data_IF_873636258367
#
_entry.id   IF_873636258367
#
_cell.length_a   1.000
_cell.length_b   1.000
_cell.length_c   1.000
_cell.angle_alpha   90.00
_cell.angle_beta   90.00
_cell.angle_gamma   90.00
#
_symmetry.space_group_name_H-M   'P 1'
#
loop_
_entity.id
_entity.type
_entity.pdbx_description
1 polymer ?
#
# COMPACT_ATOMS: atom_id res chain seq x y z
N UNK A 1 -28.95 -2.35 -6.91
CA UNK A 1 -28.41 -1.92 -5.51
C UNK A 1 -28.49 0.01 -5.91
N UNK A 2 -29.00 0.87 -5.84
CA UNK A 2 -29.66 1.82 -5.99
C UNK A 2 -28.05 3.47 -5.21
N UNK A 3 -28.09 4.01 -5.79
CA UNK A 3 -27.44 5.32 -5.44
C UNK A 3 -28.34 6.57 -4.73
N UNK A 4 -28.19 7.30 -3.56
CA UNK A 4 -28.58 7.97 -2.71
C UNK A 4 -28.30 9.36 -3.34
N UNK A 5 -28.80 10.43 -3.18
CA UNK A 5 -28.65 11.71 -2.80
C UNK A 5 -29.30 11.97 -2.06
N UNK A 6 -28.37 12.87 -1.46
CA UNK A 6 -27.78 13.58 -0.01
C UNK A 6 -27.86 14.54 -0.38
N UNK A 7 -28.49 16.05 0.08
CA UNK A 7 -28.14 17.24 0.41
C UNK A 7 -29.03 17.73 1.71
N UNK A 8 -27.87 18.24 2.31
CA UNK A 8 -28.46 19.31 3.92
C UNK A 8 -27.90 20.93 3.46
N UNK A 9 -29.18 21.51 3.70
CA UNK A 9 -28.80 22.82 3.91
C UNK A 9 -28.96 24.01 5.49
N UNK A 10 -29.44 24.52 5.62
CA UNK A 10 -29.11 25.10 6.99
C UNK A 10 -30.44 25.05 7.43
N UNK A 11 -31.78 24.78 6.79
CA UNK A 11 -33.08 24.40 7.42
C UNK A 11 -33.60 23.29 6.97
N UNK A 12 -33.37 22.74 5.94
CA UNK A 12 -33.75 21.65 4.87
C UNK A 12 -32.67 20.38 4.85
N UNK A 13 -33.41 19.67 4.69
CA UNK A 13 -32.49 18.22 3.66
C UNK A 13 -33.53 17.35 2.56
N UNK A 14 -32.47 16.73 1.61
CA UNK A 14 -33.33 16.07 0.93
C UNK A 14 -32.36 14.85 0.73
N UNK A 15 -33.38 13.77 0.54
CA UNK A 15 -32.73 12.61 0.50
C UNK A 15 -33.82 11.65 -0.72
N UNK A 16 -33.54 11.31 -1.66
CA UNK A 16 -33.77 10.41 -3.05
C UNK A 16 -33.36 9.50 -3.16
N UNK A 17 -33.70 8.85 -4.39
CA UNK A 17 -32.60 7.96 -5.35
C UNK A 17 -31.70 8.84 -6.28
N UNK A 18 -30.91 8.50 -6.51
CA UNK A 18 -29.67 9.66 -7.41
C UNK A 18 -30.24 9.18 -8.76
N UNK A 19 -29.94 10.43 -9.74
CA UNK A 19 -29.92 9.73 -11.47
C UNK A 19 -28.67 9.49 -11.25
N UNK A 20 -28.49 8.36 -12.45
CA UNK A 20 -27.38 8.15 -13.19
C UNK A 20 -26.51 9.48 -14.02
N UNK A 21 -27.26 10.27 -14.02
CA UNK A 21 -26.52 11.72 -14.39
C UNK A 21 -25.89 12.24 -13.07
N UNK A 22 -26.70 12.60 -12.04
CA UNK A 22 -26.05 12.95 -10.82
C UNK A 22 -24.66 12.24 -10.46
N UNK A 23 -25.15 11.17 -10.25
CA UNK A 23 -23.64 9.99 -9.64
C UNK A 23 -22.45 10.26 -10.92
N UNK A 24 -22.97 10.23 -12.49
CA UNK A 24 -21.52 10.64 -13.39
C UNK A 24 -21.03 12.05 -12.65
N UNK A 25 -21.84 12.58 -12.95
CA UNK A 25 -21.39 14.38 -12.54
C UNK A 25 -20.48 14.45 -11.28
N UNK A 26 -20.87 13.70 -10.19
CA UNK A 26 -20.51 14.09 -8.84
C UNK A 26 -18.90 13.25 -8.87
N UNK A 27 -19.02 11.55 -9.32
CA UNK A 27 -17.54 11.16 -9.85
C UNK A 27 -16.75 11.37 -10.57
N UNK A 28 -16.68 12.07 -11.54
CA UNK A 28 -16.01 13.18 -12.82
C UNK A 28 -15.34 14.61 -12.19
N UNK A 29 -16.67 14.84 -10.90
CA UNK A 29 -15.86 16.03 -10.07
C UNK A 29 -14.58 15.43 -8.91
N UNK A 30 -14.70 14.27 -8.81
CA UNK A 30 -14.21 13.71 -7.49
C UNK A 30 -12.58 13.25 -8.46
N UNK A 31 -13.11 12.88 -9.62
CA UNK A 31 -11.43 12.47 -10.60
C UNK A 31 -10.21 13.20 -10.99
N UNK A 32 -9.38 13.27 -10.24
CA UNK A 32 -8.10 14.21 -10.70
C UNK A 32 -8.27 14.25 -12.37
N UNK A 33 -7.89 15.97 -12.89
CA UNK A 33 -7.95 15.83 -14.16
C UNK A 33 -6.16 15.17 -14.49
N UNK A 34 -5.00 15.29 -13.77
CA UNK A 34 -4.00 15.31 -14.50
C UNK A 34 -3.49 13.69 -13.22
N UNK A 35 -2.77 13.09 -13.83
CA UNK A 35 -2.22 11.86 -13.69
C UNK A 35 -0.91 11.83 -12.16
N UNK A 36 -1.09 11.46 -11.18
CA UNK A 36 -0.31 11.53 -10.01
C UNK A 36 0.40 10.76 -9.76
N UNK A 37 2.03 10.96 -9.39
CA UNK A 37 3.31 9.96 -9.65
C UNK A 37 3.14 10.65 -8.11
N UNK A 38 3.56 9.17 -7.52
CA UNK A 38 3.63 9.47 -5.82
C UNK A 38 5.52 9.04 -6.02
N UNK A 39 6.02 10.64 -5.05
CA UNK A 39 7.16 10.18 -4.94
C UNK A 39 7.91 9.02 -4.36
N UNK A 40 9.62 8.73 -5.01
CA UNK A 40 10.15 7.30 -4.75
C UNK A 40 11.24 7.53 -4.38
N UNK A 41 11.90 7.74 -3.97
CA UNK A 41 13.35 7.53 -3.44
C UNK A 41 13.86 6.30 -3.12
N UNK A 42 14.39 5.67 -3.73
CA UNK A 42 14.98 4.34 -3.87
C UNK A 42 16.91 4.48 -2.96
N UNK A 43 17.24 5.46 -2.81
CA UNK A 43 18.72 6.09 -2.23
C UNK A 43 18.87 5.76 -0.93
N UNK A 44 17.86 5.28 -0.48
CA UNK A 44 17.69 4.43 0.96
C UNK A 44 17.71 2.90 0.36
N UNK A 45 18.94 1.96 1.13
CA UNK A 45 18.81 0.84 0.64
C UNK A 45 18.77 -0.08 1.83
N UNK A 46 18.84 0.52 2.92
CA UNK A 46 18.83 -0.61 4.10
C UNK A 46 17.57 -0.26 5.07
N UNK A 47 17.23 -1.76 6.14
CA UNK A 47 16.44 -1.72 6.48
C UNK A 47 16.68 -0.53 7.70
N UNK A 48 15.70 0.04 8.09
CA UNK A 48 16.27 1.03 9.15
C UNK A 48 15.82 1.59 10.59
N UNK A 49 15.77 1.39 11.80
CA UNK A 49 15.13 1.67 13.19
C UNK A 49 14.11 3.09 13.23
N UNK A 50 13.45 2.87 13.52
CA UNK A 50 11.92 3.72 13.84
C UNK A 50 12.50 5.08 14.70
N UNK A 51 13.52 4.66 15.29
CA UNK A 51 14.79 6.07 15.94
C UNK A 51 15.52 6.74 14.89
N UNK A 52 15.58 6.24 13.95
CA UNK A 52 16.77 6.41 12.78
C UNK A 52 16.09 7.21 11.73
N UNK A 53 14.77 6.89 11.70
CA UNK A 53 13.42 7.39 10.42
C UNK A 53 12.83 8.85 10.95
N UNK A 54 13.07 9.93 9.89
CA UNK A 54 12.20 11.38 10.15
C UNK A 54 11.71 11.61 9.26
N UNK A 55 10.70 11.99 8.96
CA UNK A 55 9.33 12.83 8.58
C UNK A 55 9.95 12.84 7.24
N UNK A 56 11.01 13.48 6.57
CA UNK A 56 11.47 13.49 5.63
C UNK A 56 12.08 12.63 4.88
N UNK A 57 11.94 11.17 5.25
CA UNK A 57 12.53 9.95 4.84
C UNK A 57 10.84 9.34 4.17
N UNK A 58 9.77 10.39 3.97
CA UNK A 58 8.99 9.52 3.55
C UNK A 58 8.87 8.91 2.24
N UNK A 59 9.27 9.93 1.72
CA UNK A 59 9.29 9.33 0.10
C UNK A 59 10.17 7.65 -0.08
N UNK A 60 10.99 7.35 1.20
CA UNK A 60 11.77 6.00 0.79
C UNK A 60 10.71 5.37 1.69
N UNK A 61 10.05 5.31 2.81
CA UNK A 61 9.27 4.39 3.63
C UNK A 61 7.90 4.79 3.72
N UNK A 62 7.59 5.59 3.24
CA UNK A 62 6.42 5.96 3.36
C UNK A 62 5.88 6.70 4.57
N UNK A 63 4.70 7.49 4.37
CA UNK A 63 3.72 8.57 5.38
C UNK A 63 3.38 7.81 6.53
N UNK A 64 2.83 6.47 6.83
CA UNK A 64 2.77 5.96 8.06
C UNK A 64 4.01 5.75 8.77
N UNK A 65 4.93 5.05 8.38
CA UNK A 65 6.65 4.83 8.92
C UNK A 65 7.21 5.76 9.21
N UNK A 66 7.31 6.96 8.34
CA UNK A 66 7.98 8.40 8.85
C UNK A 66 6.84 8.63 9.96
N UNK A 67 5.67 8.89 10.04
CA UNK A 67 4.67 9.41 10.71
C UNK A 67 5.02 8.81 12.25
N UNK A 68 5.18 7.29 12.25
CA UNK A 68 5.15 6.92 13.42
C UNK A 68 6.70 6.73 14.30
N UNK A 69 7.58 7.01 13.12
CA UNK A 69 9.21 7.24 13.79
C UNK A 69 9.13 8.89 14.58
N UNK A 70 8.42 9.71 13.65
CA UNK A 70 8.37 10.96 14.41
C UNK A 70 7.80 11.63 15.57
N UNK A 71 6.60 10.37 15.82
CA UNK A 71 5.51 10.28 17.11
C UNK A 71 7.08 9.88 18.35
N UNK A 72 7.60 9.35 17.52
CA UNK A 72 8.78 8.84 19.04
C UNK A 72 9.37 9.97 19.49
N UNK A 73 9.76 11.05 18.90
CA UNK A 73 9.51 12.11 19.61
C UNK A 73 9.21 13.10 20.25
N UNK A 74 7.99 12.70 20.23
CA UNK A 74 7.41 13.61 20.74
C UNK A 74 6.95 13.76 22.69
N UNK A 75 7.93 12.86 22.92
CA UNK A 75 7.81 12.56 24.36
C UNK A 75 7.06 11.78 25.08
N UNK A 76 6.11 11.13 24.47
CA UNK A 76 5.33 9.95 25.23
C UNK A 76 6.09 9.33 26.16
N UNK A 77 5.28 8.33 27.08
CA UNK A 77 5.25 8.02 28.17
C UNK A 77 6.35 6.42 27.28
N UNK A 78 7.25 5.40 27.64
CA UNK A 78 7.80 4.67 27.44
C UNK A 78 7.03 3.64 27.05
N UNK A 79 7.05 3.18 25.55
CA UNK A 79 6.36 1.50 25.12
C UNK A 79 4.75 2.12 24.80
N UNK A 80 4.35 3.74 24.93
CA UNK A 80 3.41 4.34 23.99
C UNK A 80 3.35 3.72 22.67
N UNK A 81 4.82 4.34 22.05
CA UNK A 81 5.10 4.35 20.80
C UNK A 81 6.06 2.57 20.26
N UNK A 82 5.60 1.40 19.42
CA UNK A 82 6.63 0.27 19.70
C UNK A 82 7.90 0.80 19.22
N UNK A 83 8.99 -0.11 19.44
CA UNK A 83 10.02 -0.60 19.03
C UNK A 83 9.47 -0.95 17.30
N UNK A 84 10.00 -0.75 16.12
CA UNK A 84 10.50 -1.33 15.16
C UNK A 84 11.25 -1.11 13.96
N UNK A 85 10.98 -1.05 12.87
CA UNK A 85 11.87 -0.49 12.06
C UNK A 85 11.36 -0.45 10.43
N UNK A 86 11.56 0.47 9.92
CA UNK A 86 11.36 0.89 8.43
C UNK A 86 11.99 0.14 7.52
N UNK A 87 11.35 -0.87 6.17
CA UNK A 87 11.81 -1.24 4.89
C UNK A 87 11.82 -0.16 4.04
N UNK A 88 12.72 0.14 3.45
CA UNK A 88 12.30 1.21 2.31
C UNK A 88 12.09 0.77 0.95
N UNK A 89 11.30 1.57 0.22
CA UNK A 89 10.99 1.15 -0.79
C UNK A 89 12.02 0.16 -1.75
N UNK A 90 13.20 0.82 -1.56
CA UNK A 90 13.94 0.19 -2.64
C UNK A 90 13.98 -1.79 -2.33
N UNK A 91 13.42 -2.19 -1.48
CA UNK A 91 13.28 -3.69 -1.35
C UNK A 91 12.01 -3.92 -2.07
N UNK A 92 11.23 -3.56 -1.93
CA UNK A 92 10.15 -3.64 -3.04
C UNK A 92 10.32 -3.39 -4.26
N UNK A 93 11.04 -2.52 -4.54
CA UNK A 93 11.58 -2.17 -5.87
C UNK A 93 12.36 -3.87 -6.46
N UNK A 94 13.72 -3.81 -5.65
CA UNK A 94 14.66 -4.66 -6.35
C UNK A 94 13.91 -6.40 -6.03
N UNK A 95 12.78 -6.54 -5.73
CA UNK A 95 11.81 -7.69 -5.20
C UNK A 95 11.51 -7.98 -6.52
N UNK A 96 10.56 -6.90 -6.76
CA UNK A 96 9.65 -6.36 -8.14
C UNK A 96 10.77 -6.92 -9.44
N UNK A 97 11.87 -6.22 -9.60
CA UNK A 97 12.67 -6.29 -10.55
C UNK A 97 12.92 -7.71 -10.78
N UNK A 98 13.52 -8.43 -9.28
CA UNK A 98 14.32 -9.73 -9.63
C UNK A 98 13.37 -10.76 -10.33
N UNK A 99 11.81 -10.33 -9.79
CA UNK A 99 11.21 -11.34 -10.38
C UNK A 99 10.49 -11.10 -12.17
N UNK A 100 10.86 -10.13 -12.28
CA UNK A 100 10.27 -8.94 -13.53
C UNK A 100 8.80 -8.98 -13.21
N UNK A 101 8.04 -8.69 -12.38
CA UNK A 101 6.73 -8.21 -12.13
C UNK A 101 6.35 -7.08 -12.25
N UNK A 102 7.19 -6.23 -12.80
CA UNK A 102 7.12 -4.83 -13.58
C UNK A 102 6.46 -4.47 -15.20
N UNK A 103 7.40 -5.92 -15.91
CA UNK A 103 6.80 -6.48 -16.77
C UNK A 103 5.23 -6.95 -17.16
N UNK A 104 5.29 -8.11 -16.30
CA UNK A 104 4.52 -8.88 -16.05
C UNK A 104 2.74 -8.03 -15.60
N UNK A 105 3.32 -7.18 -14.90
CA UNK A 105 1.84 -6.12 -14.30
C UNK A 105 1.63 -5.48 -16.05
N UNK A 106 2.11 -4.63 -16.15
CA UNK A 106 2.59 -4.24 -17.91
C UNK A 106 1.98 -4.93 -18.98
N UNK A 107 2.14 -6.04 -19.00
CA UNK A 107 1.32 -7.27 -20.11
C UNK A 107 0.14 -7.51 -19.77
N UNK A 108 0.05 -7.41 -17.69
CA UNK A 108 -1.33 -7.82 -17.45
C UNK A 108 -2.56 -6.56 -17.85
N UNK A 109 -1.94 -5.45 -17.84
CA UNK A 109 -2.64 -3.96 -18.04
C UNK A 109 -2.73 -3.49 -19.59
N UNK A 110 -1.93 -3.96 -20.02
CA UNK A 110 -1.98 -3.86 -21.56
C UNK A 110 -3.21 -4.66 -22.38
N UNK A 111 -3.69 -5.55 -21.60
CA UNK A 111 -4.93 -6.47 -22.21
C UNK A 111 -6.02 -5.90 -22.22
N UNK A 112 -6.39 -5.97 -23.58
CA UNK A 112 -8.41 -5.10 -24.00
C UNK A 112 -8.84 -6.09 -22.67
N UNK A 113 -9.04 -7.05 -22.28
CA UNK A 113 -10.07 -7.74 -21.53
C UNK A 113 -9.77 -7.41 -20.42
N UNK A 114 -8.73 -6.65 -19.55
CA UNK A 114 -8.39 -6.36 -18.63
C UNK A 114 -8.97 -4.79 -18.24
N UNK A 115 -8.98 -4.23 -19.32
CA UNK A 115 -8.91 -2.77 -19.49
C UNK A 115 -11.03 -2.75 -19.37
N UNK A 116 -11.43 -3.83 -20.11
CA UNK A 116 -13.00 -3.70 -20.40
C UNK A 116 -13.98 -4.43 -19.51
N UNK A 117 -13.27 -5.86 -19.29
CA UNK A 117 -14.23 -6.51 -17.96
C UNK A 117 -13.19 -6.40 -16.72
N UNK A 118 -14.42 -6.47 -16.03
CA UNK A 118 -14.29 -5.96 -13.98
C UNK A 118 -14.08 -7.66 -13.81
N UNK A 119 -14.50 -8.48 -14.33
CA UNK A 119 -14.75 -9.89 -13.30
C UNK A 119 -12.93 -10.56 -14.04
N UNK A 120 -12.39 -10.43 -15.52
CA UNK A 120 -11.22 -10.61 -15.90
C UNK A 120 -10.28 -9.94 -14.92
N UNK A 121 -10.35 -8.92 -15.13
CA UNK A 121 -9.34 -8.06 -13.90
C UNK A 121 -9.50 -8.35 -12.68
N UNK A 122 -10.00 -8.66 -11.68
CA UNK A 122 -10.10 -9.09 -10.90
C UNK A 122 -9.63 -10.71 -10.32
N UNK A 123 -9.83 -11.24 -11.84
CA UNK A 123 -9.11 -12.71 -11.52
C UNK A 123 -7.72 -12.52 -12.04
N UNK A 124 -6.75 -11.64 -13.11
CA UNK A 124 -5.48 -11.71 -12.83
C UNK A 124 -4.77 -10.51 -12.33
N UNK A 125 -5.93 -10.22 -11.28
CA UNK A 125 -4.84 -9.66 -10.41
C UNK A 125 -4.89 -10.37 -8.82
N UNK A 126 -5.71 -11.32 -8.53
CA UNK A 126 -5.05 -12.38 -7.90
C UNK A 126 -4.69 -13.18 -8.01
N UNK A 127 -4.07 -13.43 -9.28
CA UNK A 127 -3.29 -14.34 -10.14
C UNK A 127 -2.29 -13.98 -9.78
N UNK A 128 -2.01 -12.46 -9.99
CA UNK A 128 -0.81 -11.95 -10.25
C UNK A 128 -0.75 -11.76 -8.29
N UNK A 129 -0.92 -11.30 -7.42
CA UNK A 129 -1.24 -11.60 -6.11
C UNK A 129 -0.65 -13.40 -5.87
N UNK A 130 -1.09 -14.04 -6.06
CA UNK A 130 -0.28 -15.24 -6.15
C UNK A 130 0.95 -15.67 -6.47
N UNK A 131 1.34 -14.85 -7.66
CA UNK A 131 2.49 -15.03 -7.88
C UNK A 131 3.32 -14.01 -7.17
N UNK A 132 3.47 -13.01 -6.67
CA UNK A 132 3.96 -11.78 -5.37
C UNK A 132 4.30 -12.57 -4.16
N UNK A 133 3.24 -13.44 -4.03
CA UNK A 133 3.75 -14.10 -2.69
C UNK A 133 4.04 -15.59 -2.60
N UNK A 134 4.34 -16.50 -3.71
CA UNK A 134 4.79 -17.53 -4.00
C UNK A 134 6.20 -17.24 -4.27
N UNK A 135 6.71 -15.84 -4.88
CA UNK A 135 8.05 -15.71 -5.41
C UNK A 135 9.14 -15.98 -4.92
N UNK A 136 10.28 -16.35 -5.41
CA UNK A 136 11.56 -16.20 -4.62
C UNK A 136 12.35 -14.82 -4.02
N UNK A 137 13.11 -14.66 -3.15
CA UNK A 137 13.54 -13.61 -2.80
C UNK A 137 14.84 -13.81 -2.54
N UNK A 138 15.68 -12.25 -3.15
CA UNK A 138 17.27 -12.82 -3.46
C UNK A 138 17.51 -12.68 -1.88
N UNK A 139 18.59 -13.82 -1.60
CA UNK A 139 19.25 -14.10 -0.81
C UNK A 139 19.99 -12.81 0.10
N UNK A 140 20.29 -11.79 -0.40
CA UNK A 140 20.16 -10.69 0.33
C UNK A 140 19.30 -10.09 1.47
N UNK A 141 18.09 -9.99 0.91
CA UNK A 141 17.15 -9.71 1.09
C UNK A 141 16.24 -10.37 2.23
N UNK A 142 15.92 -11.64 2.17
CA UNK A 142 16.38 -12.77 3.43
C UNK A 142 17.16 -12.72 4.36
N UNK A 143 18.44 -12.14 4.30
CA UNK A 143 19.42 -11.69 5.31
C UNK A 143 19.16 -11.42 5.94
N UNK A 144 18.62 -9.87 5.71
CA UNK A 144 18.70 -8.78 5.98
C UNK A 144 17.58 -8.61 6.74
N UNK A 145 16.36 -9.08 6.58
CA UNK A 145 14.72 -9.19 7.08
C UNK A 145 14.93 -10.04 7.79
N UNK A 146 16.10 -11.46 8.09
CA UNK A 146 16.29 -12.23 9.15
C UNK A 146 16.77 -11.33 10.42
N UNK A 147 17.75 -10.51 10.40
CA UNK A 147 18.81 -9.52 10.73
C UNK A 147 17.65 -8.96 11.57
N UNK A 148 16.82 -8.29 10.65
CA UNK A 148 15.33 -7.03 11.51
C UNK A 148 14.68 -7.97 12.75
N UNK A 149 14.56 -9.24 12.32
CA UNK A 149 13.28 -10.08 12.55
C UNK A 149 14.08 -10.14 13.82
N UNK A 150 15.45 -10.48 13.99
CA UNK A 150 16.26 -11.13 15.29
C UNK A 150 16.38 -10.03 16.22
N UNK A 151 16.15 -9.13 15.87
CA UNK A 151 16.38 -7.37 16.73
C UNK A 151 15.24 -7.44 17.84
N UNK A 152 14.01 -7.88 17.13
CA UNK A 152 12.96 -8.52 18.35
C UNK A 152 13.20 -9.77 18.97
N UNK A 153 12.23 -9.26 20.50
CA UNK A 153 12.52 -11.26 21.32
C UNK A 153 11.64 -11.90 20.52
N UNK A 154 12.59 -13.08 20.97
CA UNK A 154 12.08 -14.15 19.93
C UNK A 154 10.27 -14.99 19.98
N UNK A 155 9.78 -14.36 21.26
CA UNK A 155 8.64 -15.08 21.75
C UNK A 155 7.74 -13.67 20.90
N UNK A 156 7.91 -12.83 20.44
CA UNK A 156 7.35 -11.75 20.33
C UNK A 156 7.08 -11.63 19.05
N UNK A 157 5.77 -11.78 19.32
CA UNK A 157 4.66 -11.31 17.67
C UNK A 157 5.03 -9.91 16.99
N UNK A 158 5.39 -9.83 15.67
CA UNK A 158 5.46 -8.79 14.74
C UNK A 158 4.91 -8.39 13.99
N UNK A 159 4.28 -7.01 13.53
CA UNK A 159 3.74 -6.66 12.66
C UNK A 159 3.99 -6.20 11.62
N UNK A 160 4.13 -6.69 10.55
CA UNK A 160 4.34 -6.14 9.60
C UNK A 160 2.65 -4.88 8.66
N UNK A 161 3.18 -3.63 8.18
CA UNK A 161 2.08 -3.52 7.99
C UNK A 161 3.03 -2.70 6.85
N UNK A 162 1.68 -2.26 5.61
CA UNK A 162 1.78 -1.36 4.71
C UNK A 162 2.25 -0.07 5.22
N UNK A 163 3.18 0.65 4.20
CA UNK A 163 3.51 2.15 4.12
C UNK A 163 4.01 2.22 2.81
N UNK A 164 2.99 3.71 2.55
CA UNK A 164 3.03 4.05 0.65
C UNK A 164 3.40 5.12 0.65
N UNK A 165 3.96 5.94 -0.57
CA UNK A 165 4.18 7.01 -0.27
C UNK A 165 2.86 7.46 -1.36
N UNK A 166 1.82 6.71 -1.40
CA UNK A 166 0.07 7.79 -1.88
C UNK A 166 -1.02 7.75 -1.38
N UNK A 167 -0.44 7.03 -0.20
CA UNK A 167 -1.81 7.29 0.98
C UNK A 167 -1.83 8.63 0.99
N UNK A 168 -1.41 9.86 0.98
CA UNK A 168 -1.69 10.88 1.38
C UNK A 168 -1.52 12.02 0.44
N UNK A 169 -1.80 11.43 -0.80
CA UNK A 169 -1.81 12.36 -2.36
C UNK A 169 -3.33 13.26 -2.14
N UNK A 170 -3.37 14.39 -2.57
CA UNK A 170 -4.84 15.13 -2.56
C UNK A 170 -5.85 14.48 -3.20
N UNK A 171 -6.70 14.67 -2.90
CA UNK A 171 -7.98 13.76 -2.96
C UNK A 171 -8.27 11.79 -2.77
N UNK A 172 -6.95 11.65 -2.38
CA UNK A 172 -7.07 9.92 -2.49
C UNK A 172 -6.94 9.63 -0.92
N UNK A 173 -7.34 8.73 -0.54
CA UNK A 173 -7.32 8.43 0.92
C UNK A 173 -7.31 6.93 0.97
N UNK A 174 -5.74 6.16 1.12
CA UNK A 174 -5.14 4.95 1.07
C UNK A 174 -5.81 4.04 2.22
N UNK A 175 -6.93 4.71 2.98
CA UNK A 175 -7.18 3.71 4.67
C UNK A 175 -7.84 2.61 4.07
N UNK A 176 -7.35 1.72 4.79
CA UNK A 176 -7.83 0.00 4.80
C UNK A 176 -7.47 -0.35 3.01
N UNK A 177 -7.20 -0.04 2.09
CA UNK A 177 -6.91 -0.40 1.09
C UNK A 177 -5.58 -1.55 0.93
N UNK A 178 -4.99 -1.59 2.25
CA UNK A 178 -3.89 -2.36 1.87
C UNK A 178 -3.69 -3.54 3.24
N UNK A 179 -3.17 -4.61 3.26
CA UNK A 179 -3.12 -5.48 4.03
C UNK A 179 -1.88 -5.49 5.28
N UNK A 180 -2.36 -5.46 6.67
CA UNK A 180 -1.38 -5.59 7.44
C UNK A 180 -0.88 -7.36 8.04
N UNK A 181 -0.16 -7.81 8.35
CA UNK A 181 0.01 -8.86 8.62
C UNK A 181 0.74 -9.08 9.83
N UNK A 182 0.22 -10.32 11.00
CA UNK A 182 0.89 -10.40 11.90
C UNK A 182 1.90 -11.74 11.65
N UNK A 183 3.08 -11.57 11.88
CA UNK A 183 3.98 -13.06 11.83
C UNK A 183 4.26 -13.64 13.51
N UNK A 184 3.80 -14.41 13.63
CA UNK A 184 4.23 -15.07 14.92
C UNK A 184 5.39 -16.38 15.07
N UNK A 185 6.15 -16.55 15.78
CA UNK A 185 7.46 -16.90 15.95
C UNK A 185 7.48 -18.12 15.47
N UNK A 186 6.39 -19.28 15.32
CA UNK A 186 6.28 -20.49 14.80
C UNK A 186 6.07 -20.51 13.04
N UNK A 187 5.76 -19.29 12.65
CA UNK A 187 4.99 -19.35 11.35
C UNK A 187 6.45 -19.10 10.62
N UNK A 188 7.82 -19.40 10.89
CA UNK A 188 8.91 -19.33 9.93
C UNK A 188 9.35 -17.90 9.36
N UNK A 189 9.81 -17.93 8.05
CA UNK A 189 10.77 -16.53 7.77
C UNK A 189 9.70 -15.64 7.52
N UNK A 190 10.08 -14.24 8.14
CA UNK A 190 9.41 -12.77 8.57
C UNK A 190 8.81 -12.44 6.64
N UNK A 191 9.98 -13.04 5.93
CA UNK A 191 9.84 -12.89 4.30
C UNK A 191 8.32 -13.02 4.05
N UNK A 192 7.70 -14.24 4.49
CA UNK A 192 6.43 -14.64 3.93
C UNK A 192 5.37 -13.71 4.11
N UNK A 193 5.53 -13.26 5.58
CA UNK A 193 4.54 -11.61 5.90
C UNK A 193 5.02 -10.63 5.15
N UNK A 194 6.26 -10.25 4.99
CA UNK A 194 6.42 -8.96 4.07
C UNK A 194 5.73 -8.78 2.62
N UNK A 195 5.34 -10.32 1.87
CA UNK A 195 5.19 -10.68 0.66
C UNK A 195 4.07 -10.55 0.55
N UNK A 196 2.90 -10.95 1.71
CA UNK A 196 1.75 -10.63 1.89
C UNK A 196 1.25 -9.19 1.76
N UNK A 197 2.42 -8.52 2.90
CA UNK A 197 2.11 -7.37 2.51
C UNK A 197 2.17 -5.85 0.98
N UNK A 198 3.26 -6.90 0.09
CA UNK A 198 3.77 -6.90 -1.10
C UNK A 198 2.32 -6.51 -2.09
N UNK A 199 2.23 -8.34 -2.13
CA UNK A 199 1.12 -8.56 -2.79
C UNK A 199 -0.49 -7.62 -2.46
N UNK A 200 -0.77 -7.11 -1.21
CA UNK A 200 -1.75 -6.20 -1.23
C UNK A 200 -2.25 -5.52 -1.81
N UNK A 201 -0.76 -4.54 -2.85
CA UNK A 201 -0.22 -3.45 -3.32
C UNK A 201 -1.38 -3.41 -4.83
N UNK A 202 -1.44 -4.98 -5.04
CA UNK A 202 -2.45 -5.77 -6.11
C UNK A 202 -3.64 -5.97 -5.95
N UNK A 203 -4.53 -6.27 -4.89
CA UNK A 203 -5.94 -6.13 -4.54
C UNK A 203 -6.14 -6.02 -5.56
N UNK A 204 -7.52 -5.96 -6.31
CA UNK A 204 -8.68 -5.65 -6.73
C UNK A 204 -9.04 -4.08 -6.17
N UNK A 205 -9.73 -3.91 -5.16
CA UNK A 205 -9.88 -2.60 -4.61
C UNK A 205 -9.10 -1.23 -4.88
N UNK A 206 -7.69 -1.86 -4.35
CA UNK A 206 -6.37 -0.96 -4.35
C UNK A 206 -5.84 -0.80 -5.63
N UNK A 207 -6.45 -1.70 -6.83
CA UNK A 207 -5.90 -1.10 -7.65
C UNK A 207 -7.21 -0.10 -8.45
N UNK A 208 -8.10 -0.72 -8.36
CA UNK A 208 -9.58 0.35 -8.76
C UNK A 208 -9.42 2.01 -8.34
N UNK A 209 -9.13 1.76 -7.03
CA UNK A 209 -8.94 2.77 -6.44
C UNK A 209 -7.70 4.36 -7.11
N UNK A 210 -6.80 3.37 -7.21
CA UNK A 210 -5.68 4.37 -7.81
C UNK A 210 -6.19 4.39 -9.52
N UNK A 211 -6.51 3.67 -10.07
CA UNK A 211 -6.79 4.03 -11.47
C UNK A 211 -8.28 5.18 -11.55
N UNK A 212 -9.00 4.89 -10.58
CA UNK A 212 -10.29 5.95 -10.98
C UNK A 212 -9.55 7.15 -10.34
N UNK A 213 -8.32 7.30 -9.25
CA UNK A 213 -7.75 8.69 -8.71
C UNK A 213 -6.34 9.24 -9.63
N UNK A 214 -5.82 7.92 -10.90
CA UNK A 214 -4.98 8.04 -11.90
C UNK A 214 -3.56 8.34 -11.02
N UNK A 215 -3.73 7.64 -10.22
CA UNK A 215 -2.33 7.57 -9.71
C UNK A 215 -1.49 6.41 -10.37
N UNK A 216 -0.27 6.73 -10.60
CA UNK A 216 0.77 5.75 -11.33
C UNK A 216 0.83 4.44 -10.59
N UNK A 217 1.05 3.07 -11.60
CA UNK A 217 0.39 2.21 -10.60
C UNK A 217 2.13 1.33 -10.68
N UNK A 218 3.28 2.13 -11.24
CA UNK A 218 4.39 1.56 -11.62
C UNK A 218 5.20 2.96 -10.57
#
# INVERSE_FOLDING_TARGET
NGYIYYKVESDQYEIREATLAEVNDWYEDLRPTETQYPIRDLSITEITSLDDITFEMSSSFGAKCSNLATMRSFGFPEGTIPNGFGIPFYFYDEFMQYNNFYEEAQVIMDNPAFQNDINFRNERLEDFRRSVKDAPMPQWMLDELQAMHDAFPSETPVRVRSSTNNEDLPGFSGAGLYTSKTQYPDEGHISKSVKQVYASMWNFRAYEERDFYKQSST
#
